data_IF_876912862798
#
_entry.id   IF_876912862798
#
_cell.length_a   1.000
_cell.length_b   1.000
_cell.length_c   1.000
_cell.angle_alpha   90.00
_cell.angle_beta   90.00
_cell.angle_gamma   90.00
#
_symmetry.space_group_name_H-M   'P 1'
#
loop_
_entity.id
_entity.type
_entity.pdbx_description
1 polymer ?
#
# COMPACT_ATOMS: atom_id res chain seq x y z
N UNK A 1 -9.95 -1.04 10.56
CA UNK A 1 -8.57 0.00 10.25
C UNK A 1 -7.88 -1.26 10.17
N UNK A 2 -7.07 -1.87 8.95
CA UNK A 2 -5.82 -2.77 9.11
C UNK A 2 -4.74 -2.45 9.42
N UNK A 3 -4.30 -2.26 10.42
CA UNK A 3 -3.02 -1.24 10.70
C UNK A 3 -2.10 -2.56 10.65
N UNK A 4 -1.15 -2.89 9.59
CA UNK A 4 -0.24 -4.45 9.44
C UNK A 4 1.43 -3.69 9.42
N UNK A 5 1.86 -4.47 10.08
CA UNK A 5 3.54 -4.05 9.86
C UNK A 5 4.16 -5.19 9.38
N UNK A 6 5.15 -4.59 8.78
CA UNK A 6 6.53 -5.48 7.54
C UNK A 6 7.72 -4.91 8.11
N UNK A 7 8.28 -5.77 9.46
CA UNK A 7 9.44 -4.55 9.73
C UNK A 7 8.66 -3.29 10.92
N UNK A 8 9.47 -1.81 10.89
CA UNK A 8 9.32 -0.69 11.40
C UNK A 8 8.00 0.10 11.17
N UNK A 9 7.49 -0.46 9.95
CA UNK A 9 6.72 0.43 9.23
C UNK A 9 4.97 -0.27 9.41
N UNK A 10 4.52 0.62 10.04
CA UNK A 10 2.88 0.53 9.91
C UNK A 10 1.80 0.70 8.44
N UNK A 11 1.53 0.12 8.16
CA UNK A 11 0.73 -0.48 6.75
C UNK A 11 -0.41 -0.26 6.48
N UNK A 12 -1.32 1.52 6.29
CA UNK A 12 -2.69 1.56 6.28
C UNK A 12 -3.56 1.20 4.90
N UNK A 13 -3.72 0.56 4.66
CA UNK A 13 -5.07 -0.46 3.75
C UNK A 13 -6.52 -0.65 3.49
N UNK A 14 -6.97 0.48 2.56
CA UNK A 14 -8.85 0.23 2.44
C UNK A 14 -9.46 1.22 3.15
N UNK A 15 -8.31 2.33 3.76
CA UNK A 15 -9.39 3.42 4.34
C UNK A 15 -8.78 4.95 3.25
N UNK A 16 -10.30 4.94 3.26
CA UNK A 16 -10.86 6.12 2.00
C UNK A 16 -10.51 7.97 2.55
N UNK A 17 -10.22 7.66 3.89
CA UNK A 17 -9.38 8.99 4.35
C UNK A 17 -8.12 9.03 4.20
N UNK A 18 -7.10 7.81 4.58
CA UNK A 18 -5.96 8.27 4.46
C UNK A 18 -5.50 7.89 2.92
N UNK A 19 -5.97 6.46 2.52
CA UNK A 19 -5.80 5.96 1.04
C UNK A 19 -5.97 6.88 -0.22
N UNK A 20 -4.76 7.30 -0.87
CA UNK A 20 -5.04 7.78 -1.86
C UNK A 20 -5.89 7.17 -3.38
N UNK A 21 -7.25 7.53 -4.16
CA UNK A 21 -7.20 6.82 -4.91
C UNK A 21 -6.07 6.73 -5.86
N UNK A 22 -6.21 5.36 -5.89
CA UNK A 22 -4.91 4.63 -7.09
C UNK A 22 -5.63 3.61 -8.23
N UNK A 23 -6.63 4.18 -8.73
CA UNK A 23 -7.34 3.24 -9.60
C UNK A 23 -7.14 1.64 -9.98
N UNK A 24 -7.05 1.23 -8.84
CA UNK A 24 -6.29 -0.06 -8.67
C UNK A 24 -5.41 -1.16 -9.43
N UNK A 25 -5.23 -2.09 -9.16
CA UNK A 25 -4.35 -2.93 -9.21
C UNK A 25 -4.80 -4.21 -10.31
N UNK A 26 -4.79 -3.96 -11.72
CA UNK A 26 -5.10 -5.07 -12.93
C UNK A 26 -3.76 -5.64 -13.61
N UNK A 27 -4.23 -7.37 -13.58
CA UNK A 27 -3.89 -8.59 -14.25
C UNK A 27 -2.46 -8.62 -13.47
N UNK A 28 -2.61 -8.84 -12.29
CA UNK A 28 -0.85 -8.96 -11.31
C UNK A 28 0.40 -8.54 -11.84
N UNK A 29 0.30 -7.56 -12.43
CA UNK A 29 1.29 -6.40 -12.79
C UNK A 29 2.40 -5.69 -12.05
N UNK A 30 1.52 -5.35 -10.95
CA UNK A 30 1.88 -4.39 -9.99
C UNK A 30 3.46 -4.41 -9.71
N UNK A 31 4.06 -5.27 -9.12
CA UNK A 31 5.48 -5.55 -8.73
C UNK A 31 6.06 -5.97 -10.06
N UNK A 32 6.00 -5.72 -11.30
CA UNK A 32 6.90 -6.13 -12.43
C UNK A 32 6.75 -4.74 -13.20
N UNK A 33 5.53 -3.55 -13.06
CA UNK A 33 5.54 -2.38 -13.65
C UNK A 33 6.57 -1.63 -12.21
N UNK A 34 5.79 -1.34 -11.52
CA UNK A 34 5.85 -0.48 -10.17
C UNK A 34 7.57 -1.04 -9.54
N UNK A 35 7.59 -2.22 -9.10
CA UNK A 35 8.87 -2.47 -8.48
C UNK A 35 10.36 -1.51 -9.33
N UNK A 36 10.32 -2.30 -10.24
CA UNK A 36 11.70 -1.01 -10.76
C UNK A 36 12.19 0.48 -10.76
N UNK A 37 11.03 0.90 -10.85
CA UNK A 37 10.44 2.54 -10.00
C UNK A 37 10.70 3.12 -8.72
N UNK A 38 10.34 2.38 -7.65
CA UNK A 38 10.10 1.91 -6.50
C UNK A 38 11.29 1.74 -5.72
N UNK A 39 11.83 0.86 -6.55
CA UNK A 39 13.53 0.16 -5.74
C UNK A 39 14.60 1.53 -6.38
N UNK A 40 14.54 2.13 -7.42
CA UNK A 40 14.91 3.37 -8.18
C UNK A 40 14.92 4.67 -7.28
N UNK A 41 13.75 5.45 -6.79
CA UNK A 41 13.22 5.69 -5.90
C UNK A 41 14.00 5.64 -4.40
N UNK A 42 13.86 4.28 -3.93
CA UNK A 42 14.75 3.72 -2.76
C UNK A 42 16.01 4.13 -2.79
N UNK A 43 16.82 3.62 -3.60
CA UNK A 43 18.15 3.36 -3.65
C UNK A 43 18.59 5.23 -3.63
N UNK A 44 18.37 6.20 -4.47
CA UNK A 44 18.52 7.73 -4.27
C UNK A 44 18.20 7.39 -2.86
N UNK A 45 16.67 7.66 -2.13
CA UNK A 45 15.89 8.24 -0.99
C UNK A 45 17.77 7.70 -0.03
N UNK A 46 17.90 6.45 -0.18
CA UNK A 46 18.77 5.72 0.52
C UNK A 46 20.15 6.70 0.49
N UNK A 47 20.65 6.91 -1.02
CA UNK A 47 22.20 7.51 -0.47
C UNK A 47 21.89 9.05 -0.35
N UNK A 48 20.70 9.61 -0.65
CA UNK A 48 20.73 11.23 0.12
C UNK A 48 20.03 10.99 1.55
N UNK A 49 19.91 9.97 2.12
CA UNK A 49 20.09 9.71 3.73
C UNK A 49 21.36 9.38 4.18
N UNK A 50 22.02 8.44 3.32
CA UNK A 50 23.90 8.65 3.68
C UNK A 50 24.36 9.94 3.65
N UNK A 51 23.85 10.74 2.60
CA UNK A 51 25.14 11.85 2.33
C UNK A 51 24.40 13.21 3.83
N UNK A 52 23.14 12.84 4.49
CA UNK A 52 22.40 13.50 5.66
C UNK A 52 23.60 12.75 6.74
N UNK A 53 23.16 11.72 6.70
CA UNK A 53 24.28 11.03 7.57
C UNK A 53 25.63 11.09 7.74
N UNK A 54 26.39 11.30 6.99
CA UNK A 54 28.06 11.77 7.09
C UNK A 54 27.78 13.45 7.23
N UNK A 55 26.92 14.41 6.88
CA UNK A 55 27.13 15.24 7.39
C UNK A 55 26.69 15.35 8.93
N UNK A 56 25.64 14.51 9.91
CA UNK A 56 25.63 14.76 10.60
C UNK A 56 26.55 14.33 11.60
N UNK A 57 27.23 12.80 11.15
CA UNK A 57 28.27 12.52 11.98
C UNK A 57 29.82 12.96 12.20
N UNK A 58 29.87 13.50 10.58
CA UNK A 58 30.94 14.05 10.07
C UNK A 58 32.08 13.16 10.13
N UNK A 59 31.42 12.04 9.43
CA UNK A 59 31.72 10.57 8.76
C UNK A 59 32.17 10.64 7.60
N UNK A 60 33.35 10.09 6.94
CA UNK A 60 32.90 9.74 5.12
C UNK A 60 31.79 8.81 4.46
N UNK A 61 30.91 9.21 3.78
CA UNK A 61 29.85 8.21 3.15
C UNK A 61 30.45 6.47 3.03
N UNK A 62 31.37 6.39 2.73
CA UNK A 62 32.09 5.10 2.31
C UNK A 62 32.19 4.39 3.62
N UNK A 63 32.40 4.92 4.87
CA UNK A 63 32.47 4.22 5.85
C UNK A 63 31.46 3.81 6.64
N UNK A 64 30.01 5.00 6.16
CA UNK A 64 28.98 4.87 6.61
C UNK A 64 27.99 3.30 5.72
N UNK A 65 27.56 2.86 6.96
CA UNK A 65 26.48 1.92 6.94
C UNK A 65 24.88 1.79 7.04
N UNK A 66 23.84 1.33 6.75
CA UNK A 66 22.67 1.85 6.86
C UNK A 66 21.77 0.09 7.32
N UNK A 67 21.22 0.57 8.94
CA UNK A 67 20.46 -0.87 8.92
C UNK A 67 19.55 -1.03 10.19
N UNK A 68 18.26 -1.35 9.67
CA UNK A 68 16.92 -1.10 10.76
C UNK A 68 16.77 0.60 11.41
N UNK A 69 16.57 1.64 10.32
CA UNK A 69 16.28 2.84 10.05
C UNK A 69 17.32 3.89 10.86
N UNK A 70 18.54 2.89 11.44
CA UNK A 70 19.86 3.72 11.98
C UNK A 70 20.88 3.90 10.63
N UNK A 71 21.89 4.96 10.79
CA UNK A 71 22.88 4.99 9.97
C UNK A 71 24.00 5.25 11.00
N UNK A 72 25.39 4.17 10.66
CA UNK A 72 26.09 4.30 11.76
C UNK A 72 27.66 4.17 11.24
N UNK A 73 28.47 4.59 11.88
CA UNK A 73 29.83 4.23 11.41
C UNK A 73 30.36 2.65 11.65
N UNK A 74 31.10 2.20 10.87
CA UNK A 74 31.09 0.81 11.13
C UNK A 74 32.60 0.43 11.48
N UNK A 75 33.26 1.51 11.45
CA UNK A 75 34.69 1.23 12.30
C UNK A 75 34.14 1.96 14.23
N UNK A 76 32.99 2.63 14.50
CA UNK A 76 32.71 3.13 15.67
C UNK A 76 31.20 2.84 15.52
N UNK A 77 30.70 1.69 16.00
CA UNK A 77 28.97 1.56 15.78
C UNK A 77 27.87 2.18 16.61
N UNK A 78 28.84 2.59 17.80
CA UNK A 78 27.90 3.55 18.81
C UNK A 78 28.08 5.31 18.29
N UNK A 79 28.30 5.35 17.17
CA UNK A 79 28.41 6.47 16.58
C UNK A 79 27.37 6.64 15.19
N UNK A 80 26.17 6.57 15.90
CA UNK A 80 25.13 6.01 15.19
C UNK A 80 23.51 7.51 15.05
N UNK A 81 22.79 7.37 14.41
CA UNK A 81 21.91 8.53 14.22
C UNK A 81 20.61 7.86 13.58
N UNK A 82 19.48 7.91 13.64
CA UNK A 82 18.22 7.47 13.62
C UNK A 82 18.08 8.29 11.82
N UNK A 83 17.01 7.85 10.70
CA UNK A 83 16.44 8.32 10.34
C UNK A 83 15.10 9.61 10.45
N UNK A 84 14.38 9.11 11.53
CA UNK A 84 13.86 10.18 11.67
C UNK A 84 14.28 11.27 12.55
N UNK A 85 15.79 11.33 13.37
CA UNK A 85 16.56 12.48 13.69
C UNK A 85 16.68 13.04 12.66
N UNK A 86 17.77 12.29 11.41
CA UNK A 86 18.05 13.20 9.95
C UNK A 86 16.55 13.88 9.34
N UNK A 87 15.76 13.25 9.56
CA UNK A 87 14.57 14.22 8.49
C UNK A 87 13.78 15.32 9.83
N UNK A 88 13.77 15.14 10.77
CA UNK A 88 13.30 16.11 11.90
C UNK A 88 11.47 16.44 11.31
N UNK A 89 11.27 15.42 10.75
CA UNK A 89 9.76 15.06 10.17
C UNK A 89 9.40 16.06 9.17
N UNK A 90 10.65 16.62 8.42
CA UNK A 90 10.58 17.77 7.45
C UNK A 90 10.78 16.67 6.11
N UNK A 91 10.15 17.43 5.20
CA UNK A 91 9.97 16.99 3.86
C UNK A 91 11.51 17.43 3.51
N UNK A 92 12.38 16.31 2.68
CA UNK A 92 13.50 16.21 1.99
C UNK A 92 13.34 16.65 0.32
N UNK A 93 13.61 17.67 0.22
CA UNK A 93 14.00 17.62 -1.14
C UNK A 93 15.22 18.20 -1.89
N UNK A 94 16.19 16.78 -1.89
CA UNK A 94 16.95 16.11 -2.26
C UNK A 94 17.27 15.14 -3.07
N UNK A 95 17.76 15.81 -4.25
CA UNK A 95 17.56 14.72 -5.97
C UNK A 95 19.43 14.71 -6.25
N UNK A 96 19.31 12.96 -6.12
CA UNK A 96 20.37 13.04 -7.44
C UNK A 96 20.61 13.10 -8.44
N UNK A 97 21.77 13.47 -9.17
CA UNK A 97 21.83 13.62 -10.57
C UNK A 97 22.09 12.60 -11.02
N UNK A 98 22.81 11.51 -10.17
CA UNK A 98 23.71 10.44 -10.45
C UNK A 98 23.21 9.20 -9.62
N UNK A 99 21.79 8.54 -9.83
CA UNK A 99 21.08 7.36 -9.24
C UNK A 99 22.34 6.27 -9.03
N UNK A 100 22.47 5.61 -7.65
CA UNK A 100 22.71 4.48 -7.63
C UNK A 100 22.54 3.64 -7.97
N UNK A 101 23.17 2.44 -8.63
CA UNK A 101 22.83 1.38 -9.67
C UNK A 101 22.26 0.27 -8.39
N UNK A 102 20.88 -0.04 -8.87
CA UNK A 102 20.44 -1.73 -7.60
C UNK A 102 21.65 -2.15 -7.49
N UNK A 103 21.61 -2.69 -5.92
CA UNK A 103 21.84 -3.68 -5.33
C UNK A 103 21.73 -5.15 -5.79
N UNK A 104 22.89 -5.91 -5.82
CA UNK A 104 22.93 -7.38 -6.52
C UNK A 104 21.86 -7.97 -6.01
N UNK A 105 20.87 -9.40 -6.94
CA UNK A 105 19.99 -10.16 -6.33
C UNK A 105 20.56 -10.30 -4.90
N UNK A 106 21.99 -11.26 -4.76
CA UNK A 106 22.56 -11.97 -3.66
C UNK A 106 22.82 -10.70 -2.63
N UNK A 107 22.34 -9.49 -2.14
CA UNK A 107 22.59 -8.64 -1.16
C UNK A 107 20.96 -8.37 -0.63
N UNK A 108 20.01 -8.60 -1.45
CA UNK A 108 18.60 -8.67 -1.21
C UNK A 108 18.32 -9.74 0.26
N UNK A 109 17.54 -8.81 1.26
CA UNK A 109 17.28 -9.05 2.41
C UNK A 109 16.07 -9.48 2.69
N UNK A 110 14.87 -8.74 2.38
CA UNK A 110 13.21 -9.02 1.96
C UNK A 110 12.85 -9.62 0.58
N UNK A 111 13.15 -9.42 -0.44
CA UNK A 111 12.51 -10.07 -1.52
C UNK A 111 13.34 -11.48 -1.87
N UNK A 112 12.27 -12.70 -2.20
CA UNK A 112 12.71 -14.22 -2.73
C UNK A 112 12.49 -15.02 -1.34
N UNK A 113 12.48 -14.18 0.02
CA UNK A 113 11.83 -14.95 1.42
C UNK A 113 10.19 -15.31 1.60
N UNK A 114 10.71 -16.60 1.70
CA UNK A 114 9.09 -16.68 2.45
C UNK A 114 8.61 -15.81 3.86
N UNK A 115 7.34 -15.31 3.71
CA UNK A 115 7.01 -14.41 4.50
C UNK A 115 5.57 -14.66 4.67
N UNK A 116 5.31 -14.69 6.07
CA UNK A 116 3.28 -15.22 6.40
C UNK A 116 2.61 -13.49 6.04
N UNK A 117 1.60 -14.68 4.82
CA UNK A 117 0.81 -13.31 4.32
C UNK A 117 -0.38 -12.63 5.96
N UNK A 118 -0.02 -11.42 6.04
CA UNK A 118 -0.49 -11.18 7.37
C UNK A 118 -2.48 -11.02 7.14
N UNK A 119 -3.05 -10.92 6.02
CA UNK A 119 -4.49 -11.23 5.91
C UNK A 119 -4.30 -12.62 5.94
N UNK A 120 -4.00 -14.11 6.16
CA UNK A 120 -3.94 -15.30 5.92
C UNK A 120 -4.65 -15.97 6.71
N UNK A 121 -4.36 -15.47 8.21
CA UNK A 121 -4.83 -16.51 9.08
C UNK A 121 -6.83 -15.63 8.91
N UNK A 122 -6.49 -14.95 9.25
CA UNK A 122 -8.26 -14.31 9.07
C UNK A 122 -8.99 -15.04 8.14
N UNK A 123 -8.66 -14.79 6.83
CA UNK A 123 -9.06 -15.32 5.67
C UNK A 123 -9.55 -17.44 5.79
N UNK A 124 -8.15 -17.90 6.28
CA UNK A 124 -8.44 -19.35 6.03
C UNK A 124 -9.32 -19.78 7.62
N UNK A 125 -9.58 -19.03 8.61
CA UNK A 125 -10.27 -19.03 9.89
C UNK A 125 -12.05 -18.56 9.45
N UNK A 126 -12.07 -17.79 8.02
CA UNK A 126 -13.61 -17.18 8.70
C UNK A 126 -13.29 -16.23 9.10
N UNK A 127 -12.47 -15.56 9.81
CA UNK A 127 -12.63 -14.12 11.03
C UNK A 127 -12.69 -12.89 9.70
N UNK A 128 -11.76 -13.32 9.15
CA UNK A 128 -11.79 -11.87 7.14
C UNK A 128 -13.69 -11.17 7.55
N UNK A 129 -14.04 -10.34 7.33
CA UNK A 129 -15.58 -9.83 7.21
C UNK A 129 -15.13 -8.78 5.36
N UNK A 130 -15.75 -9.34 4.88
CA UNK A 130 -15.92 -8.72 3.79
C UNK A 130 -17.37 -8.23 3.64
N UNK A 131 -17.31 -6.89 2.13
CA UNK A 131 -18.29 -6.28 1.61
C UNK A 131 -19.29 -7.15 2.23
N UNK A 132 -19.77 -8.47 1.56
CA UNK A 132 -20.93 -9.06 1.70
C UNK A 132 -21.59 -9.39 3.36
N UNK A 133 -20.25 -9.49 4.28
CA UNK A 133 -20.03 -9.69 5.91
C UNK A 133 -21.08 -8.41 5.97
N UNK A 134 -20.85 -7.30 5.73
CA UNK A 134 -21.27 -6.10 6.59
C UNK A 134 -22.78 -6.15 6.95
N UNK A 135 -23.33 -5.62 7.79
CA UNK A 135 -24.36 -5.88 8.87
C UNK A 135 -24.45 -4.34 9.45
N UNK A 136 -25.27 -3.53 8.73
CA UNK A 136 -25.52 -2.20 9.71
C UNK A 136 -26.67 -1.72 10.14
N UNK A 137 -27.45 -1.04 11.25
CA UNK A 137 -28.27 -0.93 11.83
C UNK A 137 -29.30 0.15 10.07
N UNK A 138 -30.45 -0.62 10.13
CA UNK A 138 -31.31 0.06 8.81
C UNK A 138 -30.62 -0.48 7.66
N UNK A 139 -29.56 -1.16 7.52
CA UNK A 139 -29.36 -1.48 6.06
C UNK A 139 -30.23 -1.76 5.02
N UNK A 140 -29.89 -1.16 3.73
CA UNK A 140 -31.22 -1.38 2.64
C UNK A 140 -30.00 -2.43 1.53
N UNK A 141 -31.03 -3.31 1.29
CA UNK A 141 -31.01 -4.33 0.08
C UNK A 141 -31.40 -3.76 -1.26
N UNK A 142 -30.12 -4.32 -2.42
CA UNK A 142 -30.56 -3.27 -3.38
C UNK A 142 -30.52 -4.65 -4.49
N UNK A 143 -31.12 -5.37 -5.13
CA UNK A 143 -31.32 -6.12 -6.64
C UNK A 143 -31.10 -4.92 -7.63
N UNK A 144 -30.19 -5.77 -9.12
CA UNK A 144 -30.29 -5.02 -10.01
C UNK A 144 -31.50 -6.15 -11.10
N UNK A 145 -32.56 -5.41 -11.05
CA UNK A 145 -33.17 -5.61 -11.79
C UNK A 145 -33.03 -5.50 -13.54
N UNK A 146 -32.43 -6.52 -14.77
CA UNK A 146 -31.90 -6.52 -15.71
C UNK A 146 -32.91 -6.97 -16.71
N UNK A 147 -32.72 -6.50 -18.40
CA UNK A 147 -34.07 -7.11 -19.59
C UNK A 147 -33.73 -8.66 -19.40
N UNK A 148 -34.91 -8.98 -19.65
CA UNK A 148 -35.26 -10.44 -19.72
C UNK A 148 -34.75 -10.77 -21.07
N UNK A 149 -34.73 -10.11 -21.76
CA UNK A 149 -33.94 -10.57 -22.96
C UNK A 149 -33.40 -9.11 -23.60
N UNK A 150 -32.42 -9.67 -24.66
CA UNK A 150 -31.94 -8.26 -25.53
C UNK A 150 -32.64 -7.76 -26.21
N UNK A 151 -33.03 -6.05 -26.26
CA UNK A 151 -33.84 -5.52 -27.19
C UNK A 151 -35.05 -5.18 -26.70
N UNK A 152 -35.51 -5.71 -25.47
CA UNK A 152 -36.64 -5.96 -24.39
C UNK A 152 -36.80 -4.90 -24.51
N UNK A 153 -38.43 -3.89 -24.75
CA UNK A 153 -38.34 -2.61 -24.16
C UNK A 153 -39.24 -2.23 -22.86
N UNK A 154 -38.86 -1.83 -21.86
CA UNK A 154 -39.40 -1.41 -20.45
C UNK A 154 -41.01 -1.16 -20.92
N UNK A 155 -42.23 -1.82 -20.45
CA UNK A 155 -43.19 -1.46 -20.92
C UNK A 155 -44.13 -0.71 -19.83
N UNK A 156 -43.72 -0.91 -18.67
CA UNK A 156 -44.24 -0.41 -17.74
C UNK A 156 -43.27 -1.15 -16.40
N UNK A 157 -43.60 0.01 -14.93
CA UNK A 157 -42.71 0.00 -13.61
C UNK A 157 -43.58 -0.88 -12.55
N UNK A 158 -44.68 -0.47 -12.82
CA UNK A 158 -46.21 -1.14 -11.95
C UNK A 158 -45.83 -2.90 -11.96
N UNK A 159 -45.22 -2.96 -12.89
CA UNK A 159 -45.22 -5.35 -12.99
C UNK A 159 -44.09 -5.88 -12.28
N UNK A 160 -42.79 -4.50 -12.06
CA UNK A 160 -41.72 -5.06 -11.32
C UNK A 160 -42.10 -4.82 -9.66
N UNK A 161 -43.42 -3.65 -9.78
CA UNK A 161 -43.46 -4.19 -8.05
C UNK A 161 -44.06 -5.33 -7.31
N UNK A 162 -44.96 -5.79 -7.92
CA UNK A 162 -45.62 -6.71 -7.88
C UNK A 162 -45.09 -8.11 -7.57
N UNK A 163 -44.17 -8.22 -8.39
CA UNK A 163 -43.61 -9.16 -8.48
C UNK A 163 -42.28 -9.56 -7.29
N UNK A 164 -41.36 -8.67 -6.75
CA UNK A 164 -40.48 -8.01 -6.20
C UNK A 164 -40.52 -7.82 -4.51
N UNK A 165 -41.90 -7.30 -4.26
CA UNK A 165 -41.99 -6.52 -2.79
C UNK A 165 -40.97 -5.90 -2.43
N UNK A 166 -40.66 -4.88 -3.28
CA UNK A 166 -39.68 -3.92 -3.27
C UNK A 166 -39.94 -2.55 -2.11
N UNK A 167 -39.59 -2.65 -1.59
CA UNK A 167 -39.49 -0.58 -0.63
C UNK A 167 -39.33 0.19 -1.21
N UNK A 168 -38.59 0.79 -2.24
CA UNK A 168 -38.25 1.72 -2.91
C UNK A 168 -38.10 1.23 -4.26
N UNK A 169 -37.56 2.02 -6.03
CA UNK A 169 -37.27 1.57 -7.09
C UNK A 169 -36.51 2.65 -7.41
N UNK A 170 -35.18 2.60 -7.63
CA UNK A 170 -34.12 3.99 -8.17
C UNK A 170 -34.03 3.30 -9.59
N UNK A 171 -33.68 4.25 -10.20
CA UNK A 171 -33.78 4.56 -11.80
C UNK A 171 -32.49 5.22 -12.12
N UNK A 172 -30.96 4.78 -12.74
CA UNK A 172 -29.60 5.38 -12.68
C UNK A 172 -30.26 5.64 -14.54
N UNK A 173 -30.21 7.24 -14.45
CA UNK A 173 -30.58 8.00 -15.98
C UNK A 173 -28.73 7.72 -16.27
#
# INVERSE_FOLDING_TARGET
>A
MLLSSQGNCPLVMGDTDLCPWDMGTFGSLSTRHFGPTLVAAAAEAKAVLMELGAEALQTPVNRLKSKDGYIFDNEKPENKISYASLTKGKKIERYLDNTPPFKPVSEYTIPGKPAPRRAALEKVTGKAQFAGDIRLPGMLYASILRSPAHGAKLRDKATVWYQLRLHSLLEIQ
#
